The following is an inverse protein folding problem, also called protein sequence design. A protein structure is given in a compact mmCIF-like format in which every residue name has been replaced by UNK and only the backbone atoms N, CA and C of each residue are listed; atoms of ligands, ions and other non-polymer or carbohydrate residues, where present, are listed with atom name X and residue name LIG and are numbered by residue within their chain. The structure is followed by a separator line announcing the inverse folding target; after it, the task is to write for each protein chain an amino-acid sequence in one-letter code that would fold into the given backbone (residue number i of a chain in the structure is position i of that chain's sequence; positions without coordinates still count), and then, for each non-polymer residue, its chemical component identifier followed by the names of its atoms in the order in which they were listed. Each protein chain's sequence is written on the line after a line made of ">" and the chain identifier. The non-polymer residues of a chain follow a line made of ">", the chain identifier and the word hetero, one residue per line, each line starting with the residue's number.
data_IF_911938758635
#
_entry.id   IF_911938758635
#
_cell.length_a   1.000
_cell.length_b   1.000
_cell.length_c   1.000
_cell.angle_alpha   90.00
_cell.angle_beta   90.00
_cell.angle_gamma   90.00
#
_symmetry.space_group_name_H-M   'P 1'
#
loop_
_entity.id
_entity.type
_entity.pdbx_description
1 polymer ?
#
# COMPACT_ATOMS: atom_id res chain seq x y z
N UNK A 1 -19.64 47.46 -4.70
CA UNK A 1 -18.65 46.71 -3.20
C UNK A 1 -18.18 45.11 -3.37
N UNK A 2 -16.96 45.18 -3.86
CA UNK A 2 -16.42 43.96 -3.60
C UNK A 2 -15.77 44.06 -2.33
N UNK A 3 -16.18 43.08 -1.12
CA UNK A 3 -15.29 42.53 -0.43
C UNK A 3 -15.12 41.22 -0.40
N UNK A 4 -14.75 40.33 -0.83
CA UNK A 4 -13.97 38.93 -0.58
C UNK A 4 -12.89 38.91 -0.48
N UNK A 5 -12.11 38.28 0.67
CA UNK A 5 -10.70 37.22 0.58
C UNK A 5 -9.43 38.28 1.34
N UNK A 6 -9.70 39.21 2.01
CA UNK A 6 -8.11 39.81 2.80
C UNK A 6 -8.25 38.82 4.18
N UNK A 7 -9.10 38.17 4.58
CA UNK A 7 -8.87 37.19 6.19
C UNK A 7 -8.80 36.09 6.56
N UNK A 8 -8.45 35.21 5.37
CA UNK A 8 -7.64 34.09 5.37
C UNK A 8 -5.97 33.81 4.96
N UNK A 9 -5.50 34.78 4.35
CA UNK A 9 -4.37 35.24 4.10
C UNK A 9 -3.30 35.45 5.47
N UNK A 10 -3.77 36.39 6.55
CA UNK A 10 -3.46 36.43 7.35
C UNK A 10 -2.90 35.66 8.45
N UNK A 11 -4.10 34.31 8.44
CA UNK A 11 -3.48 33.15 9.31
C UNK A 11 -2.29 32.17 8.85
N UNK A 12 -2.23 32.77 7.39
CA UNK A 12 -1.17 31.49 7.18
C UNK A 12 0.34 31.95 7.22
N UNK A 13 0.25 33.88 7.09
CA UNK A 13 1.36 34.35 7.57
C UNK A 13 1.28 34.43 8.99
N UNK A 14 0.81 34.02 9.52
CA UNK A 14 1.45 34.79 11.22
C UNK A 14 2.36 33.40 11.62
N UNK A 15 1.41 32.30 11.45
CA UNK A 15 2.59 31.25 12.06
C UNK A 15 3.62 30.74 11.32
N UNK A 16 4.07 31.66 10.08
CA UNK A 16 5.19 31.42 9.23
C UNK A 16 6.03 32.24 10.14
N UNK A 17 5.41 33.79 10.42
CA UNK A 17 6.76 34.38 11.27
C UNK A 17 7.16 34.38 12.51
N UNK A 18 6.09 33.09 13.44
CA UNK A 18 6.59 32.73 14.68
C UNK A 18 7.69 31.89 15.09
N UNK A 19 8.39 31.41 13.81
CA UNK A 19 9.67 30.38 13.85
C UNK A 19 10.90 31.17 13.07
N UNK A 20 10.80 32.24 12.86
CA UNK A 20 12.02 33.40 12.65
C UNK A 20 12.84 33.48 13.67
N UNK A 21 13.29 32.44 15.05
CA UNK A 21 13.96 32.82 15.81
C UNK A 21 15.24 32.34 15.09
N UNK A 22 16.36 32.90 14.25
CA UNK A 22 17.50 32.71 14.18
C UNK A 22 18.33 31.63 14.93
N UNK A 23 18.11 31.08 14.89
CA UNK A 23 19.39 29.96 15.52
C UNK A 23 20.21 29.52 14.13
N UNK A 24 21.49 29.99 14.29
CA UNK A 24 21.89 29.63 12.53
C UNK A 24 22.11 28.30 12.80
N UNK A 25 21.70 27.66 11.73
CA UNK A 25 21.17 26.36 11.31
C UNK A 25 22.48 25.41 11.50
N UNK A 26 23.08 24.81 12.57
CA UNK A 26 24.62 24.77 12.71
C UNK A 26 24.65 23.15 12.24
N UNK A 27 25.57 23.47 10.77
CA UNK A 27 26.29 22.49 10.34
C UNK A 27 26.32 21.30 10.00
N UNK A 28 24.89 20.41 10.67
CA UNK A 28 24.64 19.02 10.79
C UNK A 28 23.72 18.65 10.94
N UNK A 29 22.36 19.51 9.84
CA UNK A 29 20.86 19.08 9.55
C UNK A 29 21.03 18.16 8.81
N UNK A 30 20.68 16.45 9.27
CA UNK A 30 20.87 15.60 8.02
C UNK A 30 20.16 14.61 8.63
N UNK A 31 19.16 13.97 7.13
CA UNK A 31 18.19 12.69 7.40
C UNK A 31 18.63 11.31 7.72
N UNK A 32 18.70 10.91 8.57
CA UNK A 32 19.31 9.83 9.55
C UNK A 32 17.61 8.50 9.47
N UNK A 33 18.32 7.49 8.99
CA UNK A 33 17.22 6.15 9.08
C UNK A 33 17.92 4.66 9.88
N UNK A 34 16.72 4.19 10.96
CA UNK A 34 17.14 2.93 11.36
C UNK A 34 15.95 2.33 10.80
N UNK A 35 15.94 1.04 11.56
CA UNK A 35 14.86 -0.35 11.37
C UNK A 35 13.49 0.59 11.48
N UNK A 36 13.33 0.93 12.25
CA UNK A 36 12.33 1.87 13.23
C UNK A 36 11.46 3.31 12.16
N UNK A 37 12.72 4.18 11.57
CA UNK A 37 12.28 4.78 10.91
C UNK A 37 13.06 5.76 10.15
N UNK A 38 12.90 6.78 9.52
CA UNK A 38 13.19 7.67 9.39
C UNK A 38 13.52 9.35 10.27
N UNK A 39 14.69 9.85 10.76
CA UNK A 39 14.04 11.28 11.42
C UNK A 39 15.18 12.07 11.12
N UNK A 40 14.68 13.41 11.04
CA UNK A 40 15.78 14.46 11.05
C UNK A 40 16.75 15.14 11.79
N UNK A 41 17.94 15.15 11.55
CA UNK A 41 18.70 15.36 13.19
C UNK A 41 18.82 17.38 12.83
N UNK A 42 18.88 18.00 14.01
CA UNK A 42 19.08 19.55 14.27
C UNK A 42 19.84 19.90 15.02
N UNK A 43 21.45 19.26 14.74
CA UNK A 43 22.49 20.02 15.57
C UNK A 43 22.77 18.87 16.40
N UNK A 44 22.77 19.34 17.77
CA UNK A 44 22.46 17.74 18.62
C UNK A 44 21.52 17.76 19.32
N UNK A 45 20.43 18.00 18.49
CA UNK A 45 18.56 17.24 18.51
C UNK A 45 18.36 16.91 17.37
N UNK A 46 16.95 16.49 17.71
CA UNK A 46 15.89 15.67 16.79
C UNK A 46 14.86 16.72 16.06
N UNK A 47 14.28 16.90 15.08
CA UNK A 47 13.09 17.18 14.93
C UNK A 47 12.38 16.49 15.35
N UNK A 48 10.56 17.65 15.69
CA UNK A 48 9.53 16.81 16.24
C UNK A 48 8.66 18.48 15.59
N UNK A 49 7.49 17.40 15.49
CA UNK A 49 6.28 18.34 14.71
C UNK A 49 6.22 18.53 13.48
N UNK A 50 6.06 19.48 12.72
CA UNK A 50 6.03 19.79 11.21
C UNK A 50 7.40 20.81 11.14
N UNK A 51 8.06 20.22 9.87
CA UNK A 51 9.09 21.10 9.67
C UNK A 51 9.00 20.84 7.98
N UNK A 52 9.47 21.96 7.65
CA UNK A 52 9.99 22.32 5.95
C UNK A 52 11.55 21.98 5.71
N UNK A 53 11.66 21.22 4.95
CA UNK A 53 12.82 20.26 4.63
C UNK A 53 12.90 20.47 3.28
N UNK A 54 13.65 20.73 2.42
CA UNK A 54 13.59 20.87 1.12
C UNK A 54 12.70 21.45 0.40
N UNK A 55 11.80 22.57 0.84
CA UNK A 55 10.37 22.53 0.05
C UNK A 55 8.84 22.07 0.18
N UNK A 56 9.83 21.18 1.30
CA UNK A 56 8.27 19.99 1.06
C UNK A 56 7.85 20.09 3.24
N UNK A 57 6.85 19.77 3.25
CA UNK A 57 6.17 19.58 4.84
C UNK A 57 6.50 18.07 5.35
N UNK A 58 7.16 17.88 6.24
CA UNK A 58 7.06 16.38 6.95
C UNK A 58 6.73 16.87 8.74
N UNK A 59 6.26 15.79 9.39
CA UNK A 59 5.88 15.60 10.24
C UNK A 59 6.59 14.50 11.12
N UNK A 60 7.41 14.93 11.90
CA UNK A 60 7.99 14.03 13.34
C UNK A 60 7.12 13.71 14.84
N UNK A 61 7.00 12.24 15.31
CA UNK A 61 6.28 12.19 16.16
C UNK A 61 7.23 12.70 17.64
N UNK A 62 6.76 12.69 18.79
CA UNK A 62 7.76 13.20 19.50
C UNK A 62 8.96 12.19 20.73
N UNK A 63 8.90 11.09 19.53
CA UNK A 63 10.43 10.39 19.57
C UNK A 63 11.39 10.81 18.71
N UNK A 64 11.27 11.32 17.45
CA UNK A 64 11.54 11.92 16.61
C UNK A 64 11.43 11.19 14.90
N UNK A 65 10.77 10.65 15.12
CA UNK A 65 10.37 9.86 13.74
C UNK A 65 9.48 10.21 12.72
N UNK A 66 9.76 10.57 11.73
CA UNK A 66 9.01 10.52 10.86
C UNK A 66 7.50 10.30 10.21
N UNK A 67 6.70 10.63 10.57
CA UNK A 67 5.18 10.08 10.27
C UNK A 67 5.30 9.57 8.56
N UNK A 68 4.82 9.04 7.86
CA UNK A 68 4.41 8.52 6.70
C UNK A 68 3.31 7.96 6.60
N UNK A 69 2.78 7.56 5.01
CA UNK A 69 1.84 7.08 5.17
C UNK A 69 0.40 6.83 5.38
N UNK A 70 -0.01 8.30 6.38
CA UNK A 70 -1.01 8.52 7.65
C UNK A 70 -1.53 10.01 7.28
N UNK A 71 -2.44 10.48 7.83
CA UNK A 71 -2.94 12.24 7.86
C UNK A 71 -2.29 12.53 9.24
N UNK A 72 -1.79 13.66 9.15
CA UNK A 72 -1.47 14.28 10.38
C UNK A 72 -2.44 16.09 10.28
N UNK A 73 -3.13 16.30 11.54
CA UNK A 73 -3.89 17.60 11.46
C UNK A 73 -4.58 17.90 9.79
N UNK A 74 -5.69 16.72 9.31
CA UNK A 74 -6.28 16.87 7.84
C UNK A 74 -4.81 16.91 7.04
N UNK A 75 -3.52 17.09 7.34
CA UNK A 75 -2.80 16.51 5.79
C UNK A 75 -2.19 15.37 5.67
N UNK A 76 -2.34 14.92 4.62
CA UNK A 76 -1.41 13.47 4.08
C UNK A 76 0.01 13.65 3.90
N UNK A 77 0.38 12.73 4.24
CA UNK A 77 1.87 12.64 4.23
C UNK A 77 2.28 11.36 3.25
N UNK A 78 2.99 11.40 2.28
CA UNK A 78 2.75 10.16 1.43
C UNK A 78 3.92 8.50 1.78
N UNK A 79 4.36 8.33 1.36
CA UNK A 79 5.52 7.15 1.72
C UNK A 79 6.79 7.79 1.94
N UNK A 80 6.96 8.74 1.40
CA UNK A 80 8.31 9.48 1.57
C UNK A 80 8.04 10.45 2.76
N UNK A 81 6.88 10.52 3.34
CA UNK A 81 6.61 11.36 4.36
C UNK A 81 6.63 13.01 4.25
N UNK A 82 6.32 12.95 2.59
CA UNK A 82 6.19 14.40 2.25
C UNK A 82 4.99 14.76 2.45
N UNK A 83 4.37 15.89 3.06
CA UNK A 83 2.90 16.38 2.57
C UNK A 83 2.45 16.35 0.89
N UNK A 84 1.26 16.07 0.77
CA UNK A 84 1.06 15.92 -0.42
C UNK A 84 -0.82 16.13 -0.64
N UNK A 85 -0.55 16.64 -1.92
CA UNK A 85 -2.18 16.74 -1.76
C UNK A 85 -2.62 16.05 -2.38
N UNK A 86 -4.03 15.16 -2.11
CA UNK A 86 -5.05 14.30 -2.73
C UNK A 86 -5.62 14.90 -3.71
N UNK A 87 -5.62 13.95 -4.82
CA UNK A 87 -7.19 14.69 -6.16
C UNK A 87 -8.03 13.47 -5.37
N UNK A 88 -9.17 13.90 -5.63
CA UNK A 88 -10.76 13.13 -5.59
C UNK A 88 -11.10 12.86 -6.89
N UNK A 89 -11.06 11.45 -7.72
CA UNK A 89 -11.66 11.13 -8.61
C UNK A 89 -12.69 10.34 -8.52
N UNK A 90 -13.84 10.23 -8.37
CA UNK A 90 -15.35 9.47 -7.79
C UNK A 90 -15.08 9.32 -6.54
N UNK A 91 -14.98 7.82 -6.04
CA UNK A 91 -14.76 7.28 -4.87
C UNK A 91 -13.28 7.31 -4.21
N UNK A 92 -12.56 7.33 -5.48
CA UNK A 92 -11.26 7.34 -5.26
C UNK A 92 -10.37 8.74 -5.15
N UNK A 93 -9.06 8.52 -3.87
CA UNK A 93 -8.72 9.30 -3.28
C UNK A 93 -7.48 8.76 -4.15
N UNK A 94 -6.40 9.52 -4.17
CA UNK A 94 -5.21 9.71 -5.32
C UNK A 94 -3.98 10.78 -5.08
N UNK A 95 -2.99 10.36 -4.72
CA UNK A 95 -1.94 10.67 -4.47
C UNK A 95 -1.06 10.72 -6.30
N UNK A 96 -1.52 12.26 -6.53
CA UNK A 96 -0.77 12.44 -7.82
C UNK A 96 0.83 11.94 -7.66
N UNK A 97 1.60 12.69 -7.26
CA UNK A 97 3.10 12.53 -6.79
C UNK A 97 3.41 10.81 -7.22
N UNK A 98 2.95 9.88 -6.40
CA UNK A 98 3.40 8.77 -6.67
C UNK A 98 2.38 8.04 -7.30
N UNK A 99 1.29 8.82 -8.08
CA UNK A 99 0.52 7.49 -9.19
C UNK A 99 -0.18 6.55 -8.28
N UNK A 100 -0.63 6.95 -6.46
CA UNK A 100 -1.27 5.99 -5.73
C UNK A 100 -2.39 6.21 -5.25
N UNK A 101 -3.73 5.17 -5.19
CA UNK A 101 -5.09 5.14 -4.86
C UNK A 101 -4.69 5.36 -3.63
N UNK A 102 -4.65 6.13 -2.41
CA UNK A 102 -4.63 6.10 -1.15
C UNK A 102 -6.07 5.61 -0.25
N UNK A 103 -7.14 5.92 -0.91
CA UNK A 103 -8.51 5.50 -0.44
C UNK A 103 -9.65 5.51 -1.40
N UNK A 104 -10.46 4.29 -1.40
CA UNK A 104 -11.58 4.34 -1.78
C UNK A 104 -12.47 4.04 -0.82
N UNK A 105 -13.69 5.22 -1.37
CA UNK A 105 -14.96 5.63 -0.46
C UNK A 105 -16.04 4.89 -1.02
N UNK A 106 -16.38 4.18 -1.55
CA UNK A 106 -17.58 3.71 -2.56
C UNK A 106 -18.10 2.29 -1.87
N UNK A 107 -19.27 1.79 -2.17
CA UNK A 107 -19.91 0.79 -1.39
C UNK A 107 -20.25 0.19 -2.95
N UNK A 108 -19.42 0.43 -3.85
CA UNK A 108 -19.75 -0.78 -5.11
C UNK A 108 -19.47 -2.22 -4.63
N UNK A 109 -20.09 -3.01 -4.92
CA UNK A 109 -19.76 -5.05 -4.88
C UNK A 109 -18.69 -4.95 -6.37
N UNK A 110 -18.47 -4.30 -6.98
CA UNK A 110 -17.44 -4.88 -8.25
C UNK A 110 -16.91 -3.25 -8.64
N UNK A 111 -15.37 -3.32 -8.56
CA UNK A 111 -15.11 -1.78 -8.45
C UNK A 111 -14.04 -2.26 -9.41
N UNK A 112 -14.13 -1.16 -10.59
CA UNK A 112 -12.96 -0.63 -12.16
C UNK A 112 -12.19 -0.19 -11.66
N UNK A 113 -10.32 -0.41 -11.34
CA UNK A 113 -9.67 1.05 -10.85
C UNK A 113 -9.16 1.30 -12.23
N UNK A 114 -9.80 2.94 -12.66
CA UNK A 114 -9.22 2.88 -14.07
C UNK A 114 -7.43 2.92 -14.11
N UNK A 115 -7.19 2.79 -15.38
CA UNK A 115 -5.77 3.04 -15.94
C UNK A 115 -5.08 4.44 -15.25
N UNK A 116 -5.93 5.57 -15.14
CA UNK A 116 -5.34 6.84 -15.49
C UNK A 116 -6.11 8.22 -14.19
N UNK A 117 -5.71 9.09 -13.51
CA UNK A 117 -6.09 9.64 -13.13
C UNK A 117 -6.03 10.82 -13.22
N UNK A 118 -6.11 11.79 -13.76
CA UNK A 118 -5.72 13.45 -14.21
C UNK A 118 -4.46 13.22 -15.22
N UNK A 119 -4.59 12.12 -16.01
CA UNK A 119 -3.65 11.87 -16.92
C UNK A 119 -2.41 11.19 -15.98
N UNK A 120 -2.30 11.09 -15.09
CA UNK A 120 -1.41 10.39 -14.14
C UNK A 120 -2.02 8.86 -13.89
N UNK A 121 -0.63 8.19 -14.43
CA UNK A 121 -1.10 6.38 -13.96
C UNK A 121 -1.00 6.05 -13.28
N UNK A 122 -2.31 4.83 -12.90
CA UNK A 122 -1.75 4.53 -11.31
C UNK A 122 -1.03 3.19 -11.54
N UNK A 123 0.15 3.47 -10.50
CA UNK A 123 1.32 3.02 -10.28
C UNK A 123 1.28 1.89 -9.07
N UNK A 124 0.53 2.12 -7.72
CA UNK A 124 -0.01 1.35 -6.45
C UNK A 124 -1.22 1.79 -6.22
N UNK A 125 -1.89 0.69 -5.34
CA UNK A 125 -3.10 0.36 -5.08
C UNK A 125 -2.72 0.31 -3.22
N UNK A 126 -3.33 1.12 -2.48
CA UNK A 126 -3.15 1.46 -0.82
C UNK A 126 -4.12 1.92 -0.33
N UNK A 127 -4.97 1.20 -0.21
CA UNK A 127 -6.08 1.49 0.62
C UNK A 127 -6.34 0.44 1.71
N UNK A 128 -6.77 0.66 2.73
CA UNK A 128 -7.12 -0.04 3.87
C UNK A 128 -8.65 0.35 4.02
N UNK A 129 -9.69 -0.38 3.60
CA UNK A 129 -10.82 0.33 4.09
C UNK A 129 -12.10 -0.99 4.48
N UNK A 130 -11.87 -1.44 5.65
CA UNK A 130 -12.74 -2.18 6.25
C UNK A 130 -14.25 -1.77 5.95
N UNK A 131 -14.51 -1.10 5.19
CA UNK A 131 -15.67 -0.39 4.78
C UNK A 131 -16.22 -1.05 3.34
N UNK A 132 -14.80 -0.69 2.43
CA UNK A 132 -15.43 -1.20 1.17
C UNK A 132 -15.13 -2.95 1.47
N UNK A 133 -14.15 -3.42 1.86
CA UNK A 133 -14.45 -4.96 2.14
C UNK A 133 -15.23 -5.28 2.35
N UNK A 134 -16.77 -4.56 2.71
CA UNK A 134 -17.99 -5.27 2.94
C UNK A 134 -18.63 -6.01 1.74
N UNK A 135 -18.37 -5.44 0.81
CA UNK A 135 -19.65 -5.32 -0.03
C UNK A 135 -18.35 -5.57 -1.57
N UNK A 136 -17.56 -5.49 -1.14
CA UNK A 136 -16.38 -6.29 -2.10
C UNK A 136 -16.33 -7.48 -3.14
N UNK A 137 -16.90 -7.63 -3.96
CA UNK A 137 -17.26 -8.94 -4.69
C UNK A 137 -15.99 -9.16 -6.11
N UNK A 138 -15.57 -8.40 -6.50
CA UNK A 138 -14.95 -8.29 -7.58
C UNK A 138 -14.18 -6.95 -7.51
N UNK A 139 -12.62 -6.88 -7.96
CA UNK A 139 -11.79 -6.15 -8.40
C UNK A 139 -11.16 -5.91 -9.81
N UNK A 140 -11.26 -5.15 -10.38
CA UNK A 140 -10.33 -5.36 -11.85
C UNK A 140 -9.50 -4.29 -11.87
N UNK A 141 -7.68 -4.56 -11.54
CA UNK A 141 -6.73 -3.69 -11.31
C UNK A 141 -6.00 -3.99 -12.79
N UNK A 142 -6.04 -2.36 -13.06
CA UNK A 142 -5.70 -1.91 -14.18
C UNK A 142 -3.73 -2.31 -14.39
N UNK A 143 -3.52 -2.62 -15.94
CA UNK A 143 -2.39 -2.85 -16.52
C UNK A 143 -1.20 -1.56 -16.19
N UNK A 144 -1.34 -0.50 -15.81
CA UNK A 144 -0.08 0.44 -15.52
C UNK A 144 -0.17 0.13 -13.43
N UNK A 145 -0.43 -0.42 -13.33
CA UNK A 145 -0.07 -0.88 -11.79
C UNK A 145 0.60 -1.81 -11.62
N UNK A 146 1.76 -0.95 -11.02
CA UNK A 146 3.16 -2.16 -10.52
C UNK A 146 3.08 -2.01 -8.80
N UNK A 147 2.28 -2.17 -8.04
CA UNK A 147 2.39 -2.69 -6.66
C UNK A 147 1.31 -2.77 -6.17
N UNK A 148 0.29 -3.61 -4.86
CA UNK A 148 -0.16 -3.69 -4.12
C UNK A 148 0.36 -3.61 -3.01
N UNK A 149 0.10 -2.73 -1.89
CA UNK A 149 0.20 -2.77 -0.75
C UNK A 149 -0.51 -3.56 0.36
N UNK A 150 0.54 -3.27 1.69
CA UNK A 150 0.04 -4.20 2.80
C UNK A 150 -1.38 -4.00 2.88
N UNK A 151 -2.21 -5.01 3.50
CA UNK A 151 -3.42 -4.97 3.95
C UNK A 151 -4.53 -4.55 3.26
N UNK A 152 -4.47 -4.50 1.52
CA UNK A 152 -5.10 -3.82 1.35
C UNK A 152 -6.79 -4.36 0.68
N UNK A 153 -6.56 -5.41 0.79
CA UNK A 153 -7.77 -6.62 0.60
C UNK A 153 -8.23 -7.41 1.65
N UNK A 154 -7.29 -7.40 2.90
CA UNK A 154 -7.13 -7.65 3.99
C UNK A 154 -8.64 -7.95 4.87
N UNK A 155 -9.27 -8.94 4.95
CA UNK A 155 -10.74 -9.64 5.14
C UNK A 155 -11.33 -9.25 4.36
N UNK A 156 -11.40 -8.47 2.81
CA UNK A 156 -12.58 -8.54 2.27
C UNK A 156 -12.79 -9.70 1.93
N UNK A 157 -13.82 -10.52 2.79
CA UNK A 157 -14.36 -11.81 2.95
C UNK A 157 -15.60 -12.22 1.88
N UNK A 158 -16.36 -11.01 1.47
CA UNK A 158 -17.31 -11.07 0.15
C UNK A 158 -16.39 -11.42 -1.10
N UNK A 159 -14.71 -11.20 -1.25
CA UNK A 159 -14.32 -10.78 -2.54
C UNK A 159 -14.34 -12.23 -2.71
N UNK A 160 -14.84 -12.48 -4.56
CA UNK A 160 -14.33 -13.76 -5.12
C UNK A 160 -13.48 -14.11 -6.12
N UNK A 161 -13.38 -13.03 -6.50
CA UNK A 161 -12.60 -12.97 -7.48
C UNK A 161 -11.66 -11.89 -8.19
N UNK A 162 -9.95 -11.89 -8.50
CA UNK A 162 -9.86 -10.36 -8.15
C UNK A 162 -8.59 -11.17 -9.43
N UNK A 163 -7.95 -10.37 -10.52
CA UNK A 163 -7.60 -10.16 -11.69
C UNK A 163 -6.48 -9.23 -11.66
N UNK A 164 -5.16 -9.91 -11.13
CA UNK A 164 -4.16 -9.21 -10.62
C UNK A 164 -3.28 -9.44 -12.51
N UNK A 165 -2.56 -7.76 -12.94
CA UNK A 165 -2.43 -8.32 -14.60
C UNK A 165 -0.84 -7.94 -14.12
N UNK A 166 -0.15 -8.73 -15.47
CA UNK A 166 1.28 -9.04 -15.05
C UNK A 166 2.76 -7.89 -15.46
N UNK A 167 1.48 -6.65 -15.29
CA UNK A 167 2.55 -5.49 -14.63
C UNK A 167 2.60 -5.17 -13.55
N UNK A 168 1.99 -6.11 -12.40
CA UNK A 168 1.98 -5.93 -11.20
C UNK A 168 3.50 -6.79 -10.80
N UNK A 169 4.71 -6.27 -10.01
CA UNK A 169 5.66 -6.30 -9.62
C UNK A 169 6.00 -6.67 -8.11
N UNK A 170 4.88 -6.34 -7.62
CA UNK A 170 5.21 -6.40 -6.54
C UNK A 170 4.12 -6.63 -5.34
N UNK A 171 3.35 -7.70 -4.08
CA UNK A 171 2.27 -7.64 -4.03
C UNK A 171 3.06 -7.50 -2.32
N UNK A 172 2.61 -6.46 -1.75
CA UNK A 172 3.16 -6.66 -0.05
C UNK A 172 2.39 -7.42 0.84
N UNK A 173 3.32 -7.29 2.07
CA UNK A 173 2.64 -8.70 2.79
C UNK A 173 1.28 -8.52 3.29
N UNK A 174 0.42 -9.89 3.78
CA UNK A 174 -1.10 -9.87 3.94
C UNK A 174 -1.90 -9.22 2.98
N UNK A 175 -1.90 -8.88 1.88
CA UNK A 175 -2.56 -7.89 1.08
C UNK A 175 -4.46 -8.87 0.78
N UNK A 176 -4.06 -10.22 0.71
CA UNK A 176 -5.29 -10.80 0.78
C UNK A 176 -5.72 -11.69 2.51
N UNK A 177 -5.39 -11.45 3.16
CA UNK A 177 -5.31 -12.49 4.59
C UNK A 177 -6.59 -12.17 4.49
N UNK A 178 -7.16 -13.37 4.95
CA UNK A 178 -8.76 -13.18 5.43
C UNK A 178 -10.02 -13.02 4.60
N UNK A 179 -9.69 -13.41 2.94
CA UNK A 179 -10.32 -13.24 1.61
C UNK A 179 -11.27 -14.58 1.43
N UNK A 180 -11.57 -14.76 2.92
CA UNK A 180 -12.64 -16.16 2.78
C UNK A 180 -13.56 -16.68 1.68
N UNK A 181 -14.14 -15.50 0.66
CA UNK A 181 -14.97 -16.36 -0.34
C UNK A 181 -14.04 -15.91 -1.69
N UNK A 182 -12.49 -15.86 -1.52
CA UNK A 182 -11.80 -15.77 -2.91
C UNK A 182 -12.00 -17.54 -3.35
N UNK A 183 -12.15 -17.98 -4.62
CA UNK A 183 -12.50 -19.11 -4.83
C UNK A 183 -10.89 -19.27 -5.83
N UNK A 184 -10.54 -18.36 -6.66
CA UNK A 184 -9.14 -18.94 -7.22
C UNK A 184 -8.10 -17.67 -7.54
N UNK A 185 -6.89 -17.66 -7.61
CA UNK A 185 -5.87 -16.95 -8.03
C UNK A 185 -5.09 -17.45 -9.02
N UNK A 186 -4.66 -16.34 -9.66
CA UNK A 186 -3.50 -16.44 -10.91
C UNK A 186 -2.39 -15.56 -10.67
N UNK A 187 -1.09 -15.79 -9.40
CA UNK A 187 0.11 -15.11 -9.36
C UNK A 187 0.93 -14.89 -10.63
N UNK A 188 0.29 -13.70 -11.01
CA UNK A 188 1.47 -12.86 -12.28
C UNK A 188 2.63 -13.23 -12.66
N UNK A 189 3.07 -13.90 -13.71
CA UNK A 189 4.66 -13.66 -14.21
C UNK A 189 5.79 -13.09 -14.02
N UNK A 190 4.96 -11.83 -13.30
CA UNK A 190 5.79 -11.03 -12.84
C UNK A 190 6.54 -10.71 -11.31
N UNK A 191 5.24 -11.42 -10.60
CA UNK A 191 6.33 -11.71 -9.24
C UNK A 191 6.98 -12.67 -8.81
N UNK A 192 8.02 -12.37 -7.54
CA UNK A 192 9.02 -13.16 -7.39
C UNK A 192 8.79 -13.63 -6.09
N UNK A 193 8.13 -13.42 -5.27
CA UNK A 193 7.60 -13.35 -3.96
C UNK A 193 6.03 -13.83 -3.53
N UNK A 194 6.10 -14.49 -2.79
CA UNK A 194 4.54 -14.96 -2.07
C UNK A 194 4.84 -14.49 -0.45
N UNK A 195 4.43 -13.79 -0.08
CA UNK A 195 5.08 -13.46 1.37
C UNK A 195 3.96 -13.76 2.41
N UNK A 196 4.89 -13.83 3.60
CA UNK A 196 4.32 -14.22 4.86
C UNK A 196 2.56 -13.66 4.93
N UNK A 197 1.75 -14.62 5.37
CA UNK A 197 0.28 -14.47 5.74
C UNK A 197 -0.54 -14.29 3.92
N UNK A 198 0.00 -14.10 2.56
CA UNK A 198 -0.72 -13.48 1.41
C UNK A 198 -2.04 -13.60 1.56
N UNK A 199 -2.12 -14.88 1.57
CA UNK A 199 -3.21 -15.46 1.47
C UNK A 199 -3.89 -16.50 2.84
N UNK A 200 -3.54 -16.32 3.83
CA UNK A 200 -3.64 -16.67 5.16
C UNK A 200 -5.29 -16.91 5.34
N UNK A 201 -6.50 -18.01 5.41
CA UNK A 201 -7.37 -17.57 5.89
C UNK A 201 -8.41 -17.97 4.64
N UNK A 202 -8.18 -17.59 3.42
CA UNK A 202 -8.91 -18.06 2.04
C UNK A 202 -9.48 -19.07 1.79
N UNK A 203 -10.34 -19.79 3.16
CA UNK A 203 -10.57 -21.01 2.77
C UNK A 203 -11.80 -21.40 2.49
N UNK A 204 -11.94 -20.86 0.86
CA UNK A 204 -12.80 -21.48 -0.13
C UNK A 204 -12.33 -21.32 -1.42
N UNK A 205 -10.65 -21.19 -1.02
CA UNK A 205 -9.54 -21.26 -2.39
C UNK A 205 -9.53 -22.83 -2.90
N UNK A 206 -9.68 -22.42 -4.18
CA UNK A 206 -9.89 -23.99 -4.87
C UNK A 206 -9.02 -24.10 -5.79
N UNK A 207 -8.41 -22.57 -6.41
CA UNK A 207 -7.35 -23.36 -7.67
C UNK A 207 -6.18 -21.73 -7.41
N UNK A 208 -5.18 -22.68 -7.30
CA UNK A 208 -4.06 -21.67 -7.09
C UNK A 208 -3.14 -21.87 -8.51
N UNK A 209 -2.74 -20.94 -9.49
CA UNK A 209 -2.00 -21.45 -10.39
C UNK A 209 -0.65 -19.80 -9.88
N UNK A 210 0.35 -20.70 -9.76
CA UNK A 210 2.01 -19.90 -9.65
C UNK A 210 2.93 -20.16 -10.45
N UNK A 211 3.22 -19.11 -11.03
CA UNK A 211 4.19 -19.39 -12.00
C UNK A 211 5.97 -19.66 -11.49
N UNK A 212 6.70 -20.00 -12.41
CA UNK A 212 8.15 -20.19 -12.18
C UNK A 212 9.27 -19.17 -12.03
N UNK A 213 8.46 -18.04 -12.17
CA UNK A 213 8.91 -16.40 -11.31
C UNK A 213 8.94 -16.63 -9.70
N UNK A 214 8.13 -16.90 -9.18
CA UNK A 214 7.74 -17.43 -8.06
C UNK A 214 9.94 -18.13 -7.66
N UNK A 215 10.09 -17.44 -6.55
CA UNK A 215 11.50 -17.42 -5.92
C UNK A 215 11.28 -17.98 -4.59
N UNK A 216 10.54 -17.31 -4.00
CA UNK A 216 10.67 -17.30 -2.10
C UNK A 216 8.61 -17.72 -1.84
N UNK A 217 8.16 -17.86 -1.49
CA UNK A 217 6.92 -18.37 -0.49
C UNK A 217 7.34 -18.05 1.01
N UNK A 218 6.75 -16.85 1.75
CA UNK A 218 6.74 -16.83 3.01
C UNK A 218 6.07 -17.77 3.69
N UNK A 219 6.38 -18.03 4.76
CA UNK A 219 5.78 -19.08 6.29
C UNK A 219 4.09 -18.82 6.27
N UNK A 220 3.50 -19.80 6.34
CA UNK A 220 2.19 -19.89 6.52
C UNK A 220 1.60 -19.04 4.96
N UNK A 221 1.89 -18.72 4.38
CA UNK A 221 1.57 -17.87 3.27
C UNK A 221 0.05 -18.16 2.47
N UNK A 222 -0.21 -19.73 2.71
CA UNK A 222 -1.49 -20.33 2.52
C UNK A 222 -2.02 -20.84 3.74
N UNK A 223 -1.70 -20.53 4.98
CA UNK A 223 -2.67 -21.21 5.99
C UNK A 223 -4.24 -21.44 5.95
N UNK A 224 -4.52 -22.42 6.42
CA UNK A 224 -6.01 -22.53 5.92
C UNK A 224 -6.57 -22.51 5.28
N UNK A 225 -6.05 -22.35 4.12
CA UNK A 225 -6.48 -22.98 2.63
C UNK A 225 -5.82 -24.28 2.42
N UNK A 226 -7.26 -25.37 2.88
CA UNK A 226 -6.80 -26.42 2.81
C UNK A 226 -7.79 -27.63 1.52
N UNK A 227 -8.69 -26.73 0.94
CA UNK A 227 -9.40 -27.06 -0.18
C UNK A 227 -8.32 -26.39 -1.28
N UNK A 228 -7.48 -25.84 -0.93
CA UNK A 228 -7.00 -25.35 -2.68
C UNK A 228 -6.27 -26.30 -3.03
N UNK A 229 -6.34 -26.28 -5.02
CA UNK A 229 -5.35 -27.56 -5.40
C UNK A 229 -4.03 -25.60 -6.11
N UNK A 230 -2.48 -26.73 -5.78
CA UNK A 230 -1.82 -25.47 -6.51
C UNK A 230 -1.56 -26.02 -7.59
N UNK A 231 -1.14 -25.65 -8.68
CA UNK A 231 -1.13 -25.95 -10.48
C UNK A 231 0.81 -25.08 -10.28
N UNK A 232 1.33 -26.13 -10.33
CA UNK A 232 3.16 -25.64 -11.02
C UNK A 232 3.37 -26.58 -11.74
N UNK A 233 4.37 -25.27 -13.07
CA UNK A 233 5.26 -26.08 -13.60
C UNK A 233 6.40 -26.81 -13.50
N UNK A 234 7.45 -26.96 -12.36
CA UNK A 234 8.43 -27.00 -12.03
C UNK A 234 8.46 -27.70 -10.33
N UNK A 235 9.69 -28.49 -10.70
CA UNK A 235 9.66 -29.45 -8.86
C UNK A 235 10.53 -28.51 -7.69
N UNK A 236 11.23 -27.22 -8.70
CA UNK A 236 11.29 -26.04 -7.53
C UNK A 236 10.24 -25.06 -6.99
N UNK A 237 9.25 -24.54 -7.64
CA UNK A 237 8.14 -24.33 -7.24
C UNK A 237 6.95 -25.13 -6.38
N UNK A 238 7.03 -26.48 -6.46
CA UNK A 238 6.54 -27.83 -5.68
C UNK A 238 7.32 -27.66 -3.96
N UNK A 239 8.30 -27.32 -4.66
CA UNK A 239 9.44 -27.59 -3.22
C UNK A 239 9.30 -26.34 -1.75
N UNK A 240 9.36 -25.01 -2.83
CA UNK A 240 8.63 -23.63 -1.84
C UNK A 240 7.31 -24.07 -1.26
N UNK A 241 6.44 -24.20 -1.85
CA UNK A 241 5.19 -24.87 -1.46
C UNK A 241 5.15 -25.85 -0.04
N UNK A 242 5.69 -26.74 -0.30
CA UNK A 242 6.06 -27.82 0.91
C UNK A 242 6.61 -27.28 1.97
N UNK A 243 7.78 -26.56 1.68
CA UNK A 243 8.81 -25.38 2.29
C UNK A 243 7.90 -24.33 3.28
N UNK A 244 6.77 -23.77 2.81
CA UNK A 244 5.93 -23.06 3.32
C UNK A 244 4.58 -23.13 4.06
N UNK A 245 4.73 -24.58 4.28
CA UNK A 245 3.57 -25.47 5.11
C UNK A 245 2.35 -25.96 3.96
N UNK A 246 2.36 -25.99 2.66
CA UNK A 246 1.49 -26.77 1.96
C UNK A 246 1.71 -28.36 1.72
N UNK A 247 0.70 -28.87 1.87
CA UNK A 247 0.44 -30.45 1.58
C UNK A 247 1.02 -30.59 0.28
N UNK A 248 1.63 -31.71 -0.05
CA UNK A 248 1.93 -32.14 -1.35
C UNK A 248 0.47 -32.81 -2.03
N UNK A 249 -0.25 -33.00 -1.21
CA UNK A 249 -1.15 -33.44 -1.94
C UNK A 249 -2.08 -32.82 -2.62
N UNK A 250 -1.84 -31.63 -1.98
CA UNK A 250 -2.89 -30.06 -2.33
C UNK A 250 -1.87 -29.57 -3.98
N UNK A 251 -0.98 -29.91 -3.92
CA UNK A 251 0.42 -29.82 -4.97
C UNK A 251 -0.09 -30.61 -6.74
N UNK A 252 -0.42 -30.14 -7.92
CA UNK A 252 -0.23 -30.57 -9.01
C UNK A 252 0.92 -30.41 -9.86
N UNK A 253 1.77 -30.80 -10.16
CA UNK A 253 2.92 -30.53 -11.23
C UNK A 253 2.44 -30.79 -12.80
N UNK A 254 2.45 -29.78 -13.54
CA UNK A 254 2.12 -29.78 -15.01
C UNK A 254 3.15 -29.48 -16.36
N UNK A 255 3.90 -30.19 -16.30
CA UNK A 255 4.94 -29.23 -17.55
C UNK A 255 4.62 -28.65 -18.73
#
# INVERSE_FOLDING_TARGET
>A
MRSFRLKKVIASSLIAASVLALNPIGASAEWKQNPTGWWYKEGNSWATGWRLIDSKWYYFDSKGYMAKDTTIDGYYLNDSGARTELTTSGSFKFDKSTGTIVEYTGSDSSVVIPNKIDDTEIKRIRFTSASACKNLTSVTIPDSTTGIESIVFMNCSNLTSIVIPNSVKSIDPFAFDGCTNLKSIIIPGSITSINQFEFQGCINLTSVKIPNSVTSIGMDAFRFCDKAKFYVSSETTKQLLVDSGVSESQIIVSA
#
